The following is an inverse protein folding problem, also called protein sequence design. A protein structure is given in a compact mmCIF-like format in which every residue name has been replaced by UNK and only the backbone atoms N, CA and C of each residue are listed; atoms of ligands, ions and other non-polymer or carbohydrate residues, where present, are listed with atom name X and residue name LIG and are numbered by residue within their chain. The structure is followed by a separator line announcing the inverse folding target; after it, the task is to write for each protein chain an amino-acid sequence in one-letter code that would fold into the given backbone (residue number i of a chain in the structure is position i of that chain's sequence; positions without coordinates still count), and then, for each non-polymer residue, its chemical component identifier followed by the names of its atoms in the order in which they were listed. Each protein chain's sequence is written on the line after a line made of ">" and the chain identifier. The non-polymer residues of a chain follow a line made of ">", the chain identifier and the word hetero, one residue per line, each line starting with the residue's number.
data_IF_358416883572
#
_entry.id   IF_358416883572
#
_cell.length_a   1.000
_cell.length_b   1.000
_cell.length_c   1.000
_cell.angle_alpha   90.00
_cell.angle_beta   90.00
_cell.angle_gamma   90.00
#
_symmetry.space_group_name_H-M   'P 1'
#
loop_
_entity.id
_entity.type
_entity.pdbx_description
1 polymer ?
#
# COMPACT_ATOMS: atom_id res chain seq x y z
N UNK A 1 10.98 -9.81 8.52
CA UNK A 1 10.18 -8.96 7.44
C UNK A 1 9.33 -9.38 8.71
N UNK A 2 7.86 -7.77 8.90
CA UNK A 2 6.68 -8.53 9.69
C UNK A 2 6.10 -10.11 9.16
N UNK A 3 5.61 -10.75 9.91
CA UNK A 3 4.66 -11.23 9.35
C UNK A 3 3.42 -11.20 8.51
N UNK A 4 2.71 -9.89 9.12
CA UNK A 4 1.39 -9.68 8.21
C UNK A 4 1.38 -9.74 6.75
N UNK A 5 2.60 -8.87 5.88
CA UNK A 5 3.21 -8.76 4.72
C UNK A 5 3.20 -10.23 4.37
N UNK A 6 2.90 -11.48 4.82
CA UNK A 6 3.00 -12.83 4.18
C UNK A 6 1.64 -12.66 3.53
N UNK A 7 0.37 -12.02 4.34
CA UNK A 7 -0.34 -12.44 3.74
C UNK A 7 -0.80 -11.17 2.29
N UNK A 8 -0.21 -10.20 1.99
CA UNK A 8 -0.31 -9.75 0.83
C UNK A 8 -0.30 -10.79 -0.54
N UNK A 9 1.16 -11.60 0.31
CA UNK A 9 1.22 -12.50 -1.17
C UNK A 9 -0.25 -13.65 -1.55
N UNK A 10 -0.37 -13.70 -0.61
CA UNK A 10 -1.95 -14.70 -0.37
C UNK A 10 -3.17 -14.12 -1.06
N UNK A 11 -2.90 -12.96 -1.02
CA UNK A 11 -4.17 -11.99 -1.34
C UNK A 11 -3.92 -11.34 -3.14
N UNK A 12 -2.28 -11.25 -3.52
CA UNK A 12 -2.16 -11.33 -5.13
C UNK A 12 -2.35 -12.73 -5.35
N UNK A 13 -2.27 -13.95 -5.14
CA UNK A 13 -2.18 -15.06 -5.50
C UNK A 13 -4.27 -15.18 -5.78
N UNK A 14 -4.63 -14.77 -4.75
CA UNK A 14 -6.11 -14.66 -5.40
C UNK A 14 -7.07 -13.84 -5.92
N UNK A 15 -6.39 -12.49 -5.72
CA UNK A 15 -7.24 -11.72 -6.92
C UNK A 15 -6.05 -11.21 -8.62
N UNK A 16 -5.15 -11.87 -8.14
CA UNK A 16 -3.95 -12.14 -9.55
C UNK A 16 -4.21 -10.61 -9.94
N UNK A 17 -3.77 -9.28 -9.39
CA UNK A 17 -3.71 -8.25 -9.95
C UNK A 17 -2.19 -7.77 -11.18
N UNK A 18 -2.86 -7.42 -12.57
CA UNK A 18 -1.41 -7.19 -13.34
C UNK A 18 -1.24 -5.86 -12.80
N UNK A 19 -2.12 -4.80 -12.24
CA UNK A 19 -1.75 -3.46 -12.00
C UNK A 19 -1.57 -3.16 -10.63
N UNK A 20 -0.84 -2.53 -9.86
CA UNK A 20 -0.80 -2.40 -8.37
C UNK A 20 -0.45 -0.89 -8.18
N UNK A 21 -0.66 -0.60 -6.98
CA UNK A 21 -0.58 1.08 -6.67
C UNK A 21 0.44 0.17 -4.95
N UNK A 22 1.74 1.10 -4.38
CA UNK A 22 1.75 1.23 -3.24
C UNK A 22 2.48 2.72 -2.85
N UNK A 23 1.66 3.03 -1.44
CA UNK A 23 2.23 3.99 -0.90
C UNK A 23 3.06 4.12 0.14
N UNK A 24 4.21 4.29 0.13
CA UNK A 24 5.35 3.73 1.33
C UNK A 24 6.03 2.81 0.58
N UNK A 25 6.76 2.73 -0.57
CA UNK A 25 7.52 1.82 -1.09
C UNK A 25 9.01 1.66 -0.42
N UNK A 26 9.42 2.64 0.05
CA UNK A 26 10.32 2.67 1.10
C UNK A 26 11.84 2.56 0.56
N UNK A 27 12.25 1.09 0.51
CA UNK A 27 13.59 0.76 0.29
C UNK A 27 13.35 -0.19 -1.06
N UNK A 28 12.11 -0.36 -1.71
CA UNK A 28 11.44 -1.37 -2.86
C UNK A 28 11.85 -3.33 -2.51
N UNK A 29 12.11 -3.44 -1.16
CA UNK A 29 12.42 -4.97 -1.27
C UNK A 29 10.89 -5.75 -1.32
N UNK A 30 9.83 -4.76 -0.56
CA UNK A 30 8.45 -5.12 -0.32
C UNK A 30 7.81 -4.99 -2.49
N UNK A 31 8.00 -4.25 -2.70
CA UNK A 31 7.85 -3.79 -4.54
C UNK A 31 8.16 -5.59 -5.03
N UNK A 32 9.37 -6.02 -4.91
CA UNK A 32 9.87 -6.79 -5.22
C UNK A 32 9.15 -8.59 -4.91
N UNK A 33 8.56 -7.95 -4.04
CA UNK A 33 8.19 -9.59 -3.12
C UNK A 33 6.35 -9.50 -3.69
N UNK A 34 5.90 -8.11 -4.63
CA UNK A 34 4.47 -8.50 -4.99
C UNK A 34 4.09 -8.45 -6.14
N UNK A 35 5.83 -7.61 -7.07
CA UNK A 35 6.06 -8.05 -8.45
C UNK A 35 6.18 -9.72 -8.56
N UNK A 36 7.02 -10.02 -7.74
CA UNK A 36 7.30 -11.59 -8.10
C UNK A 36 5.96 -12.50 -7.62
N UNK A 37 5.23 -11.95 -7.19
CA UNK A 37 3.93 -13.12 -6.25
C UNK A 37 2.89 -12.69 -7.98
N UNK A 38 2.84 -11.64 -8.28
CA UNK A 38 2.03 -10.82 -9.41
C UNK A 38 2.55 -11.58 -10.92
N UNK A 39 3.63 -11.46 -11.06
CA UNK A 39 4.31 -12.33 -12.15
C UNK A 39 3.86 -13.64 -12.02
N UNK A 40 3.78 -14.85 -11.37
CA UNK A 40 3.49 -15.70 -11.30
C UNK A 40 2.07 -15.76 -12.23
N UNK A 41 1.12 -15.27 -12.04
CA UNK A 41 0.22 -15.16 -12.67
C UNK A 41 -0.43 -13.97 -14.23
N UNK A 42 0.32 -13.53 -14.24
CA UNK A 42 0.43 -12.39 -15.22
C UNK A 42 1.67 -12.54 -15.81
N UNK A 43 1.82 -12.73 -17.32
CA UNK A 43 2.66 -11.97 -18.32
C UNK A 43 3.80 -10.69 -18.38
N UNK A 44 2.61 -9.98 -17.84
CA UNK A 44 3.16 -8.48 -17.39
C UNK A 44 2.62 -7.60 -16.51
N UNK A 45 3.48 -7.15 -15.55
CA UNK A 45 3.07 -6.96 -14.43
C UNK A 45 3.63 -4.92 -14.58
N UNK A 46 2.66 -4.30 -13.73
CA UNK A 46 2.97 -2.96 -13.82
C UNK A 46 2.46 -2.53 -12.27
N UNK A 47 3.90 -1.46 -11.37
CA UNK A 47 3.84 -1.29 -10.48
C UNK A 47 3.93 0.31 -10.45
N UNK A 48 3.19 0.72 -9.30
CA UNK A 48 3.90 2.08 -9.47
C UNK A 48 3.79 2.33 -7.58
N UNK A 49 5.08 2.72 -7.20
CA UNK A 49 5.69 3.38 -6.26
C UNK A 49 5.46 4.59 -5.68
N UNK A 50 5.21 5.05 -4.52
CA UNK A 50 5.37 6.35 -4.17
C UNK A 50 5.71 6.66 -2.62
N UNK A 51 7.06 7.32 -2.53
CA UNK A 51 7.74 7.20 -1.06
C UNK A 51 8.01 8.76 -1.68
N UNK A 52 8.81 9.43 -0.29
CA UNK A 52 9.38 10.69 -0.02
C UNK A 52 10.85 9.98 -0.35
N UNK A 53 11.16 8.95 -0.34
CA UNK A 53 12.65 8.38 -0.43
C UNK A 53 13.50 9.57 0.68
N UNK A 54 14.36 9.83 -0.31
CA UNK A 54 15.69 10.92 0.48
C UNK A 54 15.30 12.19 0.47
N UNK A 55 14.08 12.31 0.26
CA UNK A 55 12.94 13.85 0.16
C UNK A 55 12.75 13.47 1.88
N UNK A 56 12.79 14.94 2.71
CA UNK A 56 12.51 15.03 3.80
C UNK A 56 12.20 16.88 3.63
N UNK A 57 10.72 16.62 3.49
CA UNK A 57 10.16 17.91 3.89
C UNK A 57 9.94 18.21 4.76
N UNK A 58 9.53 19.64 5.59
CA UNK A 58 9.77 20.19 6.72
C UNK A 58 9.29 19.36 7.46
N UNK A 59 9.35 18.57 9.12
CA UNK A 59 8.48 18.02 9.65
C UNK A 59 7.73 16.94 9.29
N UNK A 60 8.10 16.50 8.45
CA UNK A 60 7.56 15.17 7.91
C UNK A 60 7.99 13.46 8.97
N UNK A 61 8.77 13.44 9.18
CA UNK A 61 9.39 12.12 10.41
C UNK A 61 8.36 12.70 11.72
N UNK A 62 8.37 13.36 12.11
CA UNK A 62 7.43 14.12 13.12
C UNK A 62 5.82 13.93 13.10
N UNK A 63 5.50 14.18 12.27
CA UNK A 63 3.85 14.55 11.60
C UNK A 63 3.98 13.03 11.14
N UNK A 64 4.17 12.24 10.82
CA UNK A 64 3.86 10.60 10.51
C UNK A 64 4.46 9.88 11.39
N UNK A 65 5.23 10.09 12.37
CA UNK A 65 6.11 9.41 13.48
C UNK A 65 7.14 8.81 12.79
N UNK A 66 7.63 8.42 11.63
CA UNK A 66 8.61 7.89 10.83
C UNK A 66 9.48 7.94 11.94
N UNK A 67 10.33 6.70 11.72
CA UNK A 67 11.26 6.30 12.38
C UNK A 67 12.37 5.12 11.68
N UNK A 68 11.69 5.24 10.49
CA UNK A 68 12.57 4.27 9.35
C UNK A 68 13.82 5.01 8.75
N UNK A 69 14.71 5.14 7.95
CA UNK A 69 15.52 5.22 7.69
C UNK A 69 15.50 5.94 6.41
N UNK A 70 15.67 6.98 5.72
CA UNK A 70 15.53 7.44 4.51
C UNK A 70 15.79 6.61 3.49
N UNK A 71 15.32 6.26 2.44
CA UNK A 71 16.05 5.43 1.30
C UNK A 71 16.26 6.01 -0.13
N UNK A 72 17.48 6.48 -0.72
CA UNK A 72 17.24 7.23 -1.82
C UNK A 72 16.53 6.44 -3.13
N UNK A 73 15.94 7.56 -3.33
CA UNK A 73 14.81 6.60 -5.01
C UNK A 73 15.71 6.31 -5.90
N UNK A 74 17.38 6.58 -6.45
CA UNK A 74 18.24 6.13 -7.38
C UNK A 74 18.73 4.67 -6.88
N UNK A 75 18.59 4.42 -5.33
CA UNK A 75 18.90 2.77 -4.77
C UNK A 75 17.68 2.01 -5.44
N UNK A 76 16.53 2.07 -5.02
CA UNK A 76 15.22 1.84 -4.98
C UNK A 76 14.87 1.62 -6.56
N UNK A 77 15.26 2.45 -7.45
CA UNK A 77 15.23 2.73 -8.64
C UNK A 77 16.29 1.67 -9.45
N UNK A 78 17.27 1.68 -9.04
CA UNK A 78 18.40 0.42 -9.69
C UNK A 78 17.98 -0.82 -9.12
N UNK A 79 17.49 -1.25 -8.14
CA UNK A 79 17.25 -2.61 -6.99
C UNK A 79 15.87 -2.90 -8.47
N UNK A 80 15.28 -2.08 -8.69
CA UNK A 80 13.91 -2.78 -9.53
C UNK A 80 14.45 -2.90 -10.76
N UNK A 81 15.24 -1.70 -11.72
CA UNK A 81 15.80 -1.84 -13.11
C UNK A 81 16.31 -3.80 -13.10
N UNK A 82 17.08 -3.83 -12.30
CA UNK A 82 18.14 -5.40 -12.05
C UNK A 82 16.79 -6.28 -11.75
N UNK A 83 15.62 -6.36 -11.24
CA UNK A 83 14.78 -7.23 -10.61
C UNK A 83 14.27 -6.88 -12.38
N UNK A 84 13.79 -6.16 -12.64
CA UNK A 84 13.21 -5.95 -14.31
C UNK A 84 14.29 -6.75 -15.77
N UNK A 85 15.07 -6.66 -15.31
CA UNK A 85 16.26 -7.29 -16.54
C UNK A 85 15.68 -8.65 -16.11
N UNK A 86 15.92 -9.28 -15.01
CA UNK A 86 15.66 -10.36 -14.88
C UNK A 86 14.01 -11.21 -15.31
N UNK A 87 13.19 -10.30 -15.18
CA UNK A 87 11.75 -10.42 -15.47
C UNK A 87 11.00 -9.61 -16.21
N UNK A 88 11.29 -9.44 -17.52
CA UNK A 88 10.76 -8.50 -18.73
C UNK A 88 9.76 -8.31 -19.02
N UNK A 89 8.66 -9.06 -18.50
CA UNK A 89 7.32 -8.76 -18.10
C UNK A 89 7.18 -7.41 -17.10
N UNK A 90 7.89 -7.05 -16.04
CA UNK A 90 7.85 -6.03 -15.03
C UNK A 90 8.08 -5.05 -15.61
N UNK A 91 6.73 -4.25 -15.51
CA UNK A 91 7.40 -2.43 -15.12
C UNK A 91 6.52 -1.69 -14.41
N UNK A 92 7.73 -0.88 -13.99
CA UNK A 92 7.16 0.05 -12.66
C UNK A 92 7.44 1.72 -12.93
N UNK A 93 6.87 2.29 -11.92
CA UNK A 93 7.42 3.88 -12.25
C UNK A 93 7.30 4.20 -10.85
N UNK A 94 8.67 4.83 -10.28
CA UNK A 94 8.36 5.77 -8.98
C UNK A 94 8.37 7.44 -8.86
N UNK A 95 7.47 7.18 -7.72
CA UNK A 95 6.75 9.05 -8.22
C UNK A 95 7.63 9.12 -6.69
N UNK A 96 8.54 10.46 -6.59
CA UNK A 96 9.18 10.61 -5.06
C UNK A 96 8.18 12.16 -4.62
N UNK A 97 8.10 12.34 -3.32
CA UNK A 97 6.92 12.93 -2.93
C UNK A 97 6.41 12.51 -1.76
N UNK A 98 5.46 13.82 -0.91
CA UNK A 98 4.67 13.71 -0.18
C UNK A 98 3.61 13.08 -1.05
N UNK A 99 2.89 12.38 -0.67
CA UNK A 99 1.56 11.21 -1.12
C UNK A 99 0.13 12.22 -1.28
N UNK A 100 0.21 12.96 -0.24
CA UNK A 100 -0.63 14.51 -0.31
C UNK A 100 -0.60 15.26 -1.57
N UNK A 101 0.71 15.53 -1.88
CA UNK A 101 0.89 15.95 -3.31
C UNK A 101 1.09 15.38 -4.64
N UNK A 102 2.08 14.58 -4.43
CA UNK A 102 2.06 13.62 -5.32
C UNK A 102 0.71 12.78 -6.23
N UNK A 103 -0.20 12.09 -5.72
CA UNK A 103 -1.00 11.59 -5.77
C UNK A 103 -2.38 12.75 -6.60
N UNK A 104 -2.16 13.58 -6.15
CA UNK A 104 -3.05 14.64 -6.88
C UNK A 104 -2.30 15.31 -7.71
N UNK A 105 -1.43 15.10 -8.75
CA UNK A 105 -0.79 15.72 -9.56
C UNK A 105 -1.53 15.01 -11.41
N UNK A 106 -1.33 16.24 -11.73
CA UNK A 106 -2.28 15.81 -13.52
C UNK A 106 -1.18 14.48 -14.45
N UNK A 107 -0.28 14.89 -14.22
CA UNK A 107 0.25 14.09 -15.28
C UNK A 107 0.99 12.89 -14.30
N UNK A 108 0.19 12.10 -14.03
CA UNK A 108 0.53 10.34 -13.07
C UNK A 108 0.80 9.78 -14.44
N UNK A 109 1.64 9.27 -14.26
CA UNK A 109 1.91 8.21 -15.30
C UNK A 109 0.46 6.92 -15.38
N UNK A 110 0.77 6.75 -16.81
CA UNK A 110 -0.53 5.78 -17.37
C UNK A 110 0.16 4.36 -17.46
N UNK A 111 0.28 3.29 -17.22
CA UNK A 111 0.20 2.07 -18.04
C UNK A 111 -0.40 1.92 -19.13
N UNK A 112 0.45 1.09 -20.07
CA UNK A 112 -0.12 0.88 -21.14
C UNK A 112 0.23 -0.33 -21.49
N UNK A 113 -1.18 -1.38 -21.26
CA UNK A 113 -0.81 -3.00 -21.50
C UNK A 113 -0.13 -3.37 -22.52
N UNK A 114 1.52 -4.29 -22.66
CA UNK A 114 2.18 -4.53 -23.56
C UNK A 114 1.65 -5.20 -24.70
N UNK A 115 0.39 -6.36 -24.05
CA UNK A 115 0.37 -6.99 -25.40
C UNK A 115 -1.72 -6.28 -25.69
N UNK A 116 -2.50 -5.39 -24.79
CA UNK A 116 -3.86 -5.07 -26.00
C UNK A 116 -3.50 -3.65 -26.25
N UNK A 117 -2.86 -2.85 -26.05
CA UNK A 117 -2.58 -1.63 -25.87
C UNK A 117 -3.58 -1.01 -24.78
N UNK A 118 -4.38 -1.20 -24.43
CA UNK A 118 -5.43 -0.55 -22.85
C UNK A 118 -4.37 0.25 -22.04
N UNK A 119 -4.77 1.11 -21.70
CA UNK A 119 -4.26 2.64 -21.24
C UNK A 119 -4.72 2.01 -19.59
N UNK A 120 -4.30 2.41 -18.58
CA UNK A 120 -4.79 1.77 -17.53
C UNK A 120 -4.05 3.15 -16.07
N UNK A 121 -5.11 3.71 -15.77
CA UNK A 121 -4.76 4.87 -14.82
C UNK A 121 -4.13 4.02 -13.24
N UNK A 122 -3.61 4.74 -12.42
CA UNK A 122 -3.09 4.34 -11.40
C UNK A 122 -4.72 4.52 -10.58
N UNK A 123 -5.57 4.93 -10.55
CA UNK A 123 -6.89 4.87 -9.99
C UNK A 123 -7.81 3.99 -10.16
N UNK A 124 -7.68 3.20 -11.24
CA UNK A 124 -7.94 2.01 -11.97
C UNK A 124 -7.20 0.79 -11.48
N UNK A 125 -6.24 0.80 -10.86
CA UNK A 125 -5.70 -0.31 -10.23
C UNK A 125 -6.08 -1.55 -9.72
N UNK A 126 -5.89 -2.59 -10.38
CA UNK A 126 -6.49 -3.84 -9.39
C UNK A 126 -6.25 -3.96 -7.73
N UNK A 127 -5.05 -3.71 -7.71
CA UNK A 127 -4.98 -3.33 -6.18
C UNK A 127 -4.38 -2.43 -5.99
N UNK A 128 -4.70 -1.94 -4.62
CA UNK A 128 -3.60 -0.83 -4.05
C UNK A 128 -3.83 -1.20 -2.09
N UNK A 129 -2.05 -0.99 -2.36
CA UNK A 129 -1.68 -1.24 -0.88
C UNK A 129 -1.00 0.63 -0.09
N UNK A 130 -1.89 0.96 0.60
CA UNK A 130 -1.06 1.94 1.65
C UNK A 130 -0.67 1.33 2.94
N UNK A 131 0.58 2.07 2.96
CA UNK A 131 1.41 1.89 3.93
C UNK A 131 2.47 3.18 4.35
N UNK A 132 2.24 4.10 3.48
CA UNK A 132 2.68 5.49 3.60
C UNK A 132 3.06 5.90 4.83
N UNK A 133 2.63 7.34 5.22
CA UNK A 133 2.45 7.60 6.82
C UNK A 133 1.20 7.01 7.61
N UNK A 134 1.48 7.64 8.99
CA UNK A 134 0.43 6.44 9.81
C UNK A 134 -0.38 8.09 10.17
N UNK A 135 -0.53 8.93 10.08
CA UNK A 135 -1.66 10.48 10.10
C UNK A 135 -2.64 9.97 9.75
N UNK A 136 -3.81 9.83 10.52
CA UNK A 136 -4.90 9.89 9.81
C UNK A 136 -5.15 11.05 8.65
N UNK A 137 -4.86 12.12 8.94
CA UNK A 137 -4.31 13.05 7.59
C UNK A 137 -4.20 12.43 6.11
N UNK A 138 -3.03 12.01 6.46
CA UNK A 138 -2.23 11.31 5.50
C UNK A 138 -3.16 10.18 4.83
N UNK A 139 -3.31 9.33 5.36
CA UNK A 139 -4.20 7.95 5.58
C UNK A 139 -5.28 8.25 4.29
N UNK A 140 -6.11 9.35 4.75
CA UNK A 140 -7.39 9.85 4.80
C UNK A 140 -7.50 10.24 3.34
N UNK A 141 -6.46 11.30 2.91
CA UNK A 141 -5.60 11.94 1.50
C UNK A 141 -5.57 10.91 0.75
N UNK A 142 -5.17 9.75 0.86
CA UNK A 142 -4.20 8.51 -0.15
C UNK A 142 -5.55 7.81 -0.11
N UNK A 143 -6.41 7.59 0.76
CA UNK A 143 -7.87 6.46 0.74
C UNK A 143 -8.60 7.08 -0.33
N UNK A 144 -8.96 8.92 -0.59
CA UNK A 144 -9.76 9.04 -0.88
C UNK A 144 -9.61 9.19 -2.66
N UNK A 145 -7.98 9.42 -2.98
CA UNK A 145 -7.40 9.53 -4.08
C UNK A 145 -7.67 8.07 -4.82
N UNK A 146 -7.66 7.22 -4.01
CA UNK A 146 -7.18 5.57 -4.33
C UNK A 146 -8.95 4.71 -3.92
N UNK A 147 -10.18 5.27 -3.48
CA UNK A 147 -11.23 4.63 -2.90
C UNK A 147 -11.95 4.18 -4.14
N UNK A 148 -11.47 4.75 -5.36
CA UNK A 148 -12.21 3.99 -6.76
C UNK A 148 -11.43 2.91 -7.26
N UNK A 149 -10.27 2.43 -6.65
CA UNK A 149 -9.62 1.18 -7.28
C UNK A 149 -10.41 -0.24 -6.27
N UNK A 150 -10.85 -1.53 -7.30
CA UNK A 150 -11.77 -2.21 -6.53
C UNK A 150 -11.13 -3.37 -5.56
N UNK A 151 -9.81 -3.53 -5.42
CA UNK A 151 -8.98 -3.93 -3.63
C UNK A 151 -8.31 -2.58 -3.30
N UNK A 152 -7.89 -2.47 -1.90
CA UNK A 152 -7.30 -1.77 -1.36
C UNK A 152 -6.80 -2.39 0.09
N UNK A 153 -5.76 -2.48 0.58
CA UNK A 153 -5.05 -2.74 1.46
C UNK A 153 -4.37 -1.76 2.28
N UNK A 154 -5.27 -1.36 3.70
CA UNK A 154 -4.34 -0.73 4.10
C UNK A 154 -3.24 -0.65 5.18
N UNK A 155 -2.33 -0.51 5.28
CA UNK A 155 -1.39 -1.20 6.97
C UNK A 155 -2.21 -0.20 7.95
N UNK A 156 -1.49 -0.14 9.07
CA UNK A 156 -2.11 0.55 10.36
C UNK A 156 -2.89 0.45 10.73
N UNK A 157 -3.47 -0.61 10.65
CA UNK A 157 -4.65 -0.76 12.23
C UNK A 157 -4.64 -1.26 13.07
N UNK A 158 -4.68 -0.33 14.14
CA UNK A 158 -4.50 -0.66 15.15
C UNK A 158 -5.58 -1.07 16.30
N UNK A 159 -4.87 -2.34 17.22
CA UNK A 159 -5.48 -2.93 18.19
C UNK A 159 -4.87 -3.21 19.04
N UNK A 160 -5.71 -2.76 20.54
CA UNK A 160 -5.29 -2.77 21.98
C UNK A 160 -4.33 -4.32 22.43
N UNK A 161 -3.09 -4.39 22.94
CA UNK A 161 -2.39 -5.74 23.03
C UNK A 161 -2.77 -6.36 24.32
N UNK A 162 -2.27 -7.28 25.18
CA UNK A 162 -2.74 -7.80 26.27
C UNK A 162 -2.90 -6.95 27.44
N UNK A 163 -2.10 -5.63 27.22
CA UNK A 163 -1.70 -4.64 28.65
C UNK A 163 -2.18 -3.27 28.17
N UNK A 164 -3.68 -3.41 27.13
CA UNK A 164 -4.19 -2.18 27.00
C UNK A 164 -3.73 -1.55 26.30
N UNK A 165 -2.53 -1.29 26.16
CA UNK A 165 -1.82 -0.73 25.31
C UNK A 165 -2.38 0.13 24.11
N UNK A 166 -2.43 0.98 23.18
CA UNK A 166 -2.52 0.79 21.97
C UNK A 166 -1.98 2.33 21.32
N UNK A 167 -1.53 2.39 19.98
CA UNK A 167 -1.52 3.67 19.57
C UNK A 167 -2.69 4.71 19.49
N UNK A 168 -2.76 5.96 19.83
CA UNK A 168 -3.79 6.79 19.66
C UNK A 168 -4.50 7.04 18.40
N UNK A 169 -5.47 6.26 18.02
CA UNK A 169 -6.29 5.71 16.72
C UNK A 169 -6.93 7.17 16.26
N UNK A 170 -7.41 8.12 17.54
CA UNK A 170 -7.64 9.29 16.96
C UNK A 170 -7.16 10.22 16.08
N UNK A 171 -5.35 9.98 15.78
CA UNK A 171 -4.17 10.88 15.56
C UNK A 171 -3.23 9.90 14.00
N UNK A 172 -3.68 8.49 14.45
CA UNK A 172 -2.81 7.26 13.85
C UNK A 172 -3.71 6.11 13.13
N UNK A 173 -2.79 5.66 12.32
CA UNK A 173 -3.61 4.58 11.27
C UNK A 173 -5.29 4.85 10.24
N UNK A 174 -5.58 3.91 10.18
CA UNK A 174 -6.61 3.70 9.20
C UNK A 174 -8.39 3.35 10.27
N UNK A 175 -7.94 3.06 11.74
CA UNK A 175 -8.97 2.60 12.20
C UNK A 175 -10.06 3.25 12.06
N UNK A 176 -10.25 4.75 12.27
CA UNK A 176 -11.38 5.45 11.64
C UNK A 176 -12.15 5.85 10.66
N UNK A 177 -11.56 5.80 9.44
CA UNK A 177 -11.78 5.96 8.50
C UNK A 177 -12.48 4.35 7.52
N UNK A 178 -11.87 3.42 8.31
CA UNK A 178 -12.49 2.20 7.61
C UNK A 178 -13.73 1.17 8.47
N UNK A 179 -13.91 1.99 9.34
CA UNK A 179 -14.97 1.99 10.40
C UNK A 179 -16.25 2.67 9.48
N UNK A 180 -16.22 3.24 8.26
CA UNK A 180 -17.30 3.83 7.82
C UNK A 180 -17.39 3.41 6.29
N UNK A 181 -16.56 1.92 6.48
CA UNK A 181 -16.49 1.52 5.32
C UNK A 181 -16.87 -0.20 5.41
N UNK A 182 -17.61 -1.13 4.03
CA UNK A 182 -16.97 -2.17 4.54
C UNK A 182 -15.67 -2.70 4.66
N UNK A 183 -15.32 -3.28 5.33
CA UNK A 183 -13.34 -3.73 5.52
C UNK A 183 -13.58 -5.38 5.91
N UNK A 184 -12.50 -5.46 5.95
CA UNK A 184 -11.83 -7.22 6.72
C UNK A 184 -10.75 -7.12 7.25
N UNK A 185 -10.95 -7.06 8.11
CA UNK A 185 -9.64 -6.88 9.47
C UNK A 185 -8.71 -8.23 8.49
N UNK A 186 -7.60 -8.73 8.39
CA UNK A 186 -6.32 -9.57 8.20
C UNK A 186 -6.43 -10.31 9.89
N UNK A 187 -5.92 -11.63 9.69
CA UNK A 187 -6.07 -11.98 11.06
C UNK A 187 -4.59 -12.47 11.64
N UNK A 188 -3.52 -11.50 10.50
CA UNK A 188 -2.05 -11.86 11.08
C UNK A 188 -1.76 -10.25 11.49
N UNK A 189 -1.09 -10.51 12.87
CA UNK A 189 -0.95 -9.00 13.86
C UNK A 189 0.59 -8.98 13.98
N UNK A 190 1.04 -7.42 14.02
CA UNK A 190 2.58 -7.75 14.84
C UNK A 190 2.69 -7.07 16.11
N UNK A 191 2.96 -6.83 16.84
CA UNK A 191 3.47 -5.84 17.26
C UNK A 191 3.99 -4.27 17.20
N UNK A 192 3.29 -3.17 18.28
CA UNK A 192 3.69 -1.87 17.91
C UNK A 192 4.93 -1.90 18.38
N UNK A 193 5.85 -0.96 18.39
CA UNK A 193 7.00 -0.35 19.23
C UNK A 193 6.21 0.64 20.29
N UNK A 194 5.77 0.51 21.52
CA UNK A 194 5.64 1.24 22.55
C UNK A 194 4.15 0.92 22.78
N UNK A 195 3.68 -0.46 22.67
CA UNK A 195 2.57 -1.33 22.84
C UNK A 195 1.48 -1.45 21.65
N UNK A 196 0.31 -2.46 21.43
CA UNK A 196 -0.54 -2.44 21.26
C UNK A 196 -0.11 -3.26 19.51
N UNK A 197 -0.81 -3.56 18.88
CA UNK A 197 -0.90 -4.37 17.77
C UNK A 197 -1.00 -3.68 16.34
N UNK A 198 -0.70 -4.42 15.24
CA UNK A 198 -1.03 -3.49 13.98
C UNK A 198 -1.26 -4.58 12.90
N UNK A 199 -2.15 -4.20 12.39
CA UNK A 199 -3.21 -5.53 11.08
C UNK A 199 -3.39 -4.54 9.97
N UNK A 200 -3.35 -5.48 8.31
CA UNK A 200 -3.84 -4.79 7.44
C UNK A 200 -5.31 -5.20 7.67
N UNK A 201 -6.10 -3.97 7.49
CA UNK A 201 -7.14 -4.30 6.68
C UNK A 201 -7.30 -4.79 5.21
N UNK A 202 -8.30 -4.85 4.48
CA UNK A 202 -8.77 -5.12 3.32
C UNK A 202 -10.15 -4.74 3.03
N UNK A 203 -10.52 -3.77 1.96
CA UNK A 203 -11.61 -2.74 1.22
C UNK A 203 -12.00 -3.46 0.18
N UNK A 204 -13.12 -3.12 -0.70
CA UNK A 204 -13.37 -3.52 -1.94
C UNK A 204 -14.18 -4.77 -1.77
N UNK A 205 -13.55 -5.46 -3.17
CA UNK A 205 -14.16 -7.01 -3.27
C UNK A 205 -14.01 -7.93 -2.21
N UNK A 206 -12.71 -7.66 -1.77
CA UNK A 206 -12.23 -8.24 -0.74
C UNK A 206 -12.99 -8.82 0.27
N UNK A 207 -13.45 -7.35 1.14
CA UNK A 207 -14.42 -6.73 2.28
C UNK A 207 -15.20 -8.01 1.88
N UNK A 208 -16.34 -7.50 0.75
CA UNK A 208 -17.40 -7.80 0.18
C UNK A 208 -17.33 -9.19 0.34
N UNK A 209 -16.28 -10.09 0.31
CA UNK A 209 -16.39 -11.69 0.70
C UNK A 209 -16.61 -12.27 2.17
N UNK A 210 -16.19 -11.58 2.88
CA UNK A 210 -16.29 -11.58 4.40
C UNK A 210 -16.77 -10.72 5.08
N UNK A 211 -17.48 -9.65 4.89
CA UNK A 211 -18.21 -9.22 5.69
C UNK A 211 -20.15 -9.74 5.19
N UNK A 212 -21.02 -10.31 6.31
CA UNK A 212 -22.10 -10.17 5.95
C UNK A 212 -22.59 -8.93 5.59
N UNK A 213 -24.12 -9.26 4.81
CA UNK A 213 -24.60 -7.75 4.96
C UNK A 213 -25.36 -7.84 6.16
N UNK A 214 -25.43 -8.14 7.09
CA UNK A 214 -25.84 -7.90 8.05
C UNK A 214 -25.11 -7.80 9.48
N UNK A 215 -23.38 -7.00 8.78
CA UNK A 215 -22.07 -6.66 9.89
C UNK A 215 -22.39 -5.21 9.29
N UNK A 216 -23.16 -4.10 8.91
CA UNK A 216 -23.05 -3.14 8.54
C UNK A 216 -24.47 -1.89 9.94
N UNK A 217 -23.37 -1.09 10.18
CA UNK A 217 -24.27 -0.58 11.38
C UNK A 217 -25.60 0.61 10.89
#
# INVERSE_FOLDING_TARGET
>A
MPDRYKQIDLIIDYLKPASIVEIGTWNGDRAIDIAQAALKHHTYVHYWGFDVFEHVADNHDQRELNVKPHTPLKDVRAKLKIFREQHPGFSFDLIKGDSRLTLHHPDLPVWSHPNTGNCVQLTEADLVFIDGGHSVETVENDFDRLRGCKNILMDDYYTPCNRGLCPDVTKFGCNQLVEKVPHWVLPVRDPVAGGGLVQIVALGTLASLFVSETDIP
#
